data_IF_244634851891
#
_entry.id   IF_244634851891
#
_cell.length_a   1.000
_cell.length_b   1.000
_cell.length_c   1.000
_cell.angle_alpha   90.00
_cell.angle_beta   90.00
_cell.angle_gamma   90.00
#
_symmetry.space_group_name_H-M   'P 1'
#
loop_
_entity.id
_entity.type
_entity.pdbx_description
1 polymer ?
#
# COMPACT_ATOMS: atom_id res chain seq x y z
N UNK A 1 -44.53 22.20 -12.84
CA UNK A 1 -43.53 22.22 -12.25
C UNK A 1 -42.81 23.13 -11.63
N UNK A 2 -42.75 24.10 -10.71
CA UNK A 2 -41.99 25.37 -10.59
C UNK A 2 -40.36 24.38 -9.98
N UNK A 3 -39.64 24.66 -10.82
CA UNK A 3 -38.49 24.52 -10.14
C UNK A 3 -37.81 25.50 -9.35
N UNK A 4 -37.72 24.52 -7.73
CA UNK A 4 -37.25 25.49 -6.95
C UNK A 4 -35.74 26.46 -7.28
N UNK A 5 -35.31 27.53 -6.95
CA UNK A 5 -34.48 28.18 -7.27
C UNK A 5 -33.30 27.17 -6.18
N UNK A 6 -31.93 27.00 -7.25
CA UNK A 6 -30.55 26.15 -6.29
C UNK A 6 -30.21 27.24 -5.43
N UNK A 7 -30.21 26.98 -4.05
CA UNK A 7 -29.54 27.28 -2.71
C UNK A 7 -28.21 27.86 -3.39
N UNK A 8 -27.90 28.91 -2.72
CA UNK A 8 -26.20 29.19 -2.48
C UNK A 8 -25.56 29.41 -4.10
N UNK A 9 -24.68 30.41 -4.35
CA UNK A 9 -23.87 30.85 -4.56
C UNK A 9 -22.30 30.56 -3.63
N UNK A 10 -21.49 29.47 -4.35
CA UNK A 10 -20.85 28.82 -3.83
C UNK A 10 -19.93 29.87 -3.45
N UNK A 11 -19.69 30.31 -2.09
CA UNK A 11 -19.02 31.02 -1.84
C UNK A 11 -17.11 30.53 -1.97
N UNK A 12 -16.56 30.59 -2.63
CA UNK A 12 -15.13 30.24 -2.68
C UNK A 12 -14.12 30.79 -1.25
N UNK A 13 -13.48 29.84 -0.64
CA UNK A 13 -12.60 30.06 0.82
C UNK A 13 -12.02 31.26 0.89
N UNK A 14 -11.44 32.09 -0.71
CA UNK A 14 -10.46 33.57 -0.82
C UNK A 14 -11.49 34.06 -1.65
N UNK A 15 -10.84 35.25 -1.74
CA UNK A 15 -10.82 36.11 -3.01
C UNK A 15 -10.01 36.22 -3.64
N UNK A 16 -10.05 36.23 -5.09
CA UNK A 16 -9.31 35.71 -6.31
C UNK A 16 -7.97 36.21 -6.36
N UNK A 17 -8.05 37.76 -6.48
CA UNK A 17 -6.87 38.83 -6.11
C UNK A 17 -5.90 38.39 -5.06
N UNK A 18 -6.30 38.40 -3.46
CA UNK A 18 -5.84 37.94 -2.77
C UNK A 18 -5.11 36.58 -2.77
N UNK A 19 -5.80 35.72 -2.85
CA UNK A 19 -5.48 34.28 -3.23
C UNK A 19 -4.42 34.47 -3.88
N UNK A 20 -4.17 35.27 -5.23
CA UNK A 20 -3.09 34.95 -6.15
C UNK A 20 -1.53 35.47 -5.74
N UNK A 21 -1.80 36.84 -4.56
CA UNK A 21 -0.86 37.38 -4.26
C UNK A 21 -0.60 36.29 -2.91
N UNK A 22 -1.19 35.28 -2.06
CA UNK A 22 -1.03 34.65 -1.20
C UNK A 22 -0.41 33.21 -1.66
N UNK A 23 -0.53 32.81 -3.00
CA UNK A 23 0.18 32.20 -3.48
C UNK A 23 1.56 32.56 -4.11
N UNK A 24 1.39 33.56 -4.71
CA UNK A 24 2.80 34.25 -5.24
C UNK A 24 3.90 34.26 -3.93
N UNK A 25 3.43 34.38 -2.97
CA UNK A 25 3.79 34.41 -1.69
C UNK A 25 5.00 33.24 -1.38
N UNK A 26 3.54 32.61 -1.32
CA UNK A 26 4.56 30.81 -1.05
C UNK A 26 5.60 30.36 -2.26
N UNK A 27 5.23 30.59 -3.61
CA UNK A 27 6.24 30.23 -4.52
C UNK A 27 7.43 31.24 -4.10
N UNK A 28 7.35 32.35 -3.94
CA UNK A 28 8.62 33.14 -3.13
C UNK A 28 9.35 32.84 -2.52
N UNK A 29 8.88 31.85 -1.42
CA UNK A 29 9.39 31.18 0.03
C UNK A 29 9.75 29.96 -0.37
N UNK A 30 9.41 29.22 -1.27
CA UNK A 30 9.74 27.78 -1.78
C UNK A 30 11.19 28.59 -2.36
N UNK A 31 11.29 29.47 -3.32
CA UNK A 31 12.39 29.74 -4.23
C UNK A 31 13.86 30.03 -3.08
N UNK A 32 13.04 30.42 -2.03
CA UNK A 32 14.33 31.15 -1.17
C UNK A 32 14.50 29.61 -0.46
N UNK A 33 13.67 28.96 -0.10
CA UNK A 33 14.22 28.02 0.97
C UNK A 33 14.82 26.63 -0.13
N UNK A 34 14.73 27.38 -1.59
CA UNK A 34 15.71 26.46 -2.11
C UNK A 34 16.84 27.13 -2.80
N UNK A 35 17.17 28.07 -2.46
CA UNK A 35 18.33 28.62 -2.92
C UNK A 35 19.07 28.82 -1.47
N UNK A 36 18.61 28.55 -0.63
CA UNK A 36 19.42 28.12 0.96
C UNK A 36 19.54 26.74 1.03
N UNK A 37 19.01 26.03 0.54
CA UNK A 37 19.21 24.70 0.60
C UNK A 37 18.91 24.14 1.90
N UNK A 38 17.75 24.72 2.11
CA UNK A 38 16.62 24.24 3.54
C UNK A 38 16.59 22.50 3.94
N UNK A 39 16.01 22.11 2.67
CA UNK A 39 16.14 20.73 2.53
C UNK A 39 17.30 20.45 1.41
N UNK A 40 17.49 19.15 0.97
CA UNK A 40 18.30 18.70 -0.01
C UNK A 40 17.53 18.77 -1.24
N UNK A 41 17.96 18.95 -2.40
CA UNK A 41 17.00 19.33 -3.50
C UNK A 41 17.86 18.51 -4.70
N UNK A 42 16.83 17.57 -5.79
CA UNK A 42 17.23 17.34 -6.82
C UNK A 42 17.01 18.59 -8.07
N UNK A 43 17.23 17.62 -9.33
CA UNK A 43 16.79 18.79 -10.40
C UNK A 43 15.11 19.41 -10.21
N UNK A 44 14.60 18.12 -10.80
CA UNK A 44 13.08 17.76 -10.08
C UNK A 44 12.84 18.32 -8.74
N UNK A 45 11.62 19.40 -8.37
CA UNK A 45 11.61 19.41 -7.06
C UNK A 45 10.04 18.98 -6.67
N UNK A 46 9.60 18.40 -5.59
CA UNK A 46 8.29 17.59 -5.03
C UNK A 46 7.66 19.18 -4.17
N UNK A 47 6.43 19.45 -4.86
CA UNK A 47 5.66 20.47 -4.18
C UNK A 47 4.71 19.77 -3.33
N UNK A 48 4.23 20.85 -2.28
CA UNK A 48 2.81 20.02 -1.87
C UNK A 48 1.66 21.64 -2.09
N UNK A 49 0.90 21.18 -2.94
CA UNK A 49 -0.63 22.25 -3.21
C UNK A 49 -1.90 21.28 -2.10
N UNK A 50 -1.75 22.76 -0.88
CA UNK A 50 -2.78 21.92 -0.40
C UNK A 50 -4.37 22.65 -0.81
N UNK A 51 -5.75 22.22 -1.06
CA UNK A 51 -6.58 22.60 -0.69
C UNK A 51 -7.46 22.41 0.41
N UNK A 52 -8.37 23.87 0.43
CA UNK A 52 -9.18 24.13 1.65
C UNK A 52 -10.07 22.57 1.64
N UNK A 53 -10.65 22.53 3.21
CA UNK A 53 -11.59 21.92 3.18
C UNK A 53 -12.90 21.61 2.39
N UNK A 54 -13.16 20.41 2.21
CA UNK A 54 -14.67 20.36 1.49
C UNK A 54 -14.34 20.57 -0.53
N UNK A 55 -13.10 20.50 -0.59
CA UNK A 55 -12.36 20.25 -1.90
C UNK A 55 -11.67 19.11 -2.19
N UNK A 56 -11.73 18.01 -1.54
CA UNK A 56 -11.41 16.89 -1.87
C UNK A 56 -11.65 16.19 -2.63
N UNK A 57 -12.57 16.38 -3.54
CA UNK A 57 -13.27 15.56 -5.09
C UNK A 57 -12.23 15.68 -5.93
N UNK A 58 -12.30 14.25 -6.43
CA UNK A 58 -10.83 14.05 -8.23
C UNK A 58 -11.11 15.57 -9.17
N UNK A 59 -12.45 16.06 -8.79
CA UNK A 59 -13.06 17.66 -9.96
C UNK A 59 -12.02 18.96 -9.54
N UNK A 60 -11.53 18.57 -8.22
CA UNK A 60 -11.15 19.90 -8.06
C UNK A 60 -9.68 19.89 -7.80
N UNK A 61 -9.02 18.31 -8.45
CA UNK A 61 -7.86 17.94 -8.82
C UNK A 61 -7.03 19.48 -9.18
N UNK A 62 -5.96 19.72 -8.88
CA UNK A 62 -5.64 21.11 -9.15
C UNK A 62 -4.93 21.45 -10.71
N UNK A 63 -5.66 21.04 -11.87
CA UNK A 63 -4.77 20.81 -13.32
C UNK A 63 -5.04 21.72 -14.24
N UNK A 64 -5.54 22.89 -13.67
CA UNK A 64 -5.05 24.09 -14.59
C UNK A 64 -3.23 25.07 -13.57
N UNK A 65 -3.28 24.34 -12.91
CA UNK A 65 -1.65 25.10 -12.71
C UNK A 65 -0.63 24.08 -13.47
N UNK A 66 -0.70 23.03 -13.43
CA UNK A 66 0.05 22.13 -14.63
C UNK A 66 -0.09 21.93 -16.17
N UNK A 67 -1.23 22.50 -16.53
CA UNK A 67 -1.87 22.24 -17.85
C UNK A 67 -0.74 23.19 -18.99
N UNK A 68 0.04 24.11 -18.53
CA UNK A 68 0.57 25.11 -19.55
C UNK A 68 2.26 24.62 -19.33
N UNK A 69 2.50 24.07 -17.94
CA UNK A 69 3.79 23.53 -17.83
C UNK A 69 4.59 22.35 -17.71
N UNK A 70 5.66 22.23 -17.40
CA UNK A 70 6.35 20.88 -17.36
C UNK A 70 6.19 20.24 -15.69
N UNK A 71 5.37 21.11 -15.06
CA UNK A 71 4.67 20.44 -13.29
C UNK A 71 3.84 19.44 -13.81
N UNK A 72 3.82 18.18 -12.76
CA UNK A 72 2.92 17.00 -12.86
C UNK A 72 2.90 16.71 -11.88
N UNK A 73 1.54 16.39 -11.63
CA UNK A 73 0.56 15.72 -10.53
C UNK A 73 1.55 14.30 -10.08
N UNK A 74 1.87 14.33 -9.24
CA UNK A 74 2.87 12.78 -8.73
C UNK A 74 1.92 12.35 -7.65
N UNK A 75 0.88 12.14 -7.33
CA UNK A 75 0.52 11.73 -6.17
C UNK A 75 -0.48 12.55 -5.45
N UNK A 76 -1.14 12.20 -4.57
CA UNK A 76 -1.97 13.14 -3.49
C UNK A 76 -2.20 12.47 -2.44
N UNK A 77 -2.31 12.84 -1.15
CA UNK A 77 -2.96 12.23 0.15
C UNK A 77 -3.83 13.34 1.17
N UNK A 78 -4.15 12.75 2.18
CA UNK A 78 -5.38 14.04 2.65
C UNK A 78 -4.07 14.64 3.64
N UNK A 79 -4.55 15.58 4.66
CA UNK A 79 -3.85 15.95 5.59
C UNK A 79 -5.07 16.66 6.50
N UNK A 80 -3.76 17.03 7.72
CA UNK A 80 -4.82 17.56 8.98
C UNK A 80 -4.72 19.14 8.71
N UNK A 81 -6.22 19.28 8.88
CA UNK A 81 -5.87 21.13 8.82
C UNK A 81 -5.98 21.76 10.06
N UNK A 82 -7.10 21.15 10.82
CA UNK A 82 -6.60 21.27 12.77
C UNK A 82 -7.32 19.77 12.86
N UNK A 83 -7.89 19.70 14.18
CA UNK A 83 -8.08 18.42 14.69
C UNK A 83 -9.47 17.77 14.32
N UNK A 84 -10.03 18.22 14.12
CA UNK A 84 -11.72 18.34 13.15
C UNK A 84 -11.70 18.35 11.96
N UNK A 85 -10.95 18.94 10.98
CA UNK A 85 -10.82 19.07 9.66
C UNK A 85 -9.79 18.33 8.90
N UNK A 86 -10.14 17.65 7.78
CA UNK A 86 -9.29 17.45 6.48
C UNK A 86 -9.49 18.50 5.54
N UNK A 87 -7.83 17.98 4.57
CA UNK A 87 -8.24 18.56 3.44
C UNK A 87 -7.65 17.75 2.51
N UNK A 88 -7.34 18.12 1.37
CA UNK A 88 -6.73 17.30 0.02
C UNK A 88 -5.23 17.99 0.19
N UNK A 89 -4.08 17.09 -0.28
CA UNK A 89 -2.60 18.21 -0.66
C UNK A 89 -2.68 16.93 -2.07
N UNK A 90 -1.67 17.53 -2.82
CA UNK A 90 -1.59 17.32 -4.17
C UNK A 90 0.31 17.46 -3.74
N UNK A 91 0.39 16.32 -4.26
CA UNK A 91 2.06 16.32 -4.56
C UNK A 91 2.55 16.99 -6.52
N UNK A 92 3.44 17.61 -6.84
CA UNK A 92 3.56 18.75 -7.88
C UNK A 92 5.13 18.37 -7.98
N UNK A 93 5.17 17.72 -9.40
CA UNK A 93 7.10 17.63 -9.75
C UNK A 93 6.63 18.80 -10.52
N UNK A 94 8.00 19.71 -10.37
CA UNK A 94 8.46 21.00 -10.81
C UNK A 94 9.89 20.81 -10.92
N UNK A 95 10.00 21.69 -12.00
CA UNK A 95 12.02 22.66 -12.49
C UNK A 95 11.82 23.98 -11.81
N UNK A 96 12.85 24.50 -11.53
CA UNK A 96 13.04 25.98 -11.18
C UNK A 96 12.55 26.67 -12.63
N UNK A 97 12.29 26.62 -13.47
CA UNK A 97 11.61 27.32 -14.84
C UNK A 97 10.58 27.17 -14.44
N UNK A 98 9.73 26.42 -14.04
CA UNK A 98 8.25 26.03 -13.70
C UNK A 98 7.97 26.87 -12.95
N UNK A 99 8.84 26.63 -11.71
CA UNK A 99 8.19 28.07 -10.78
C UNK A 99 8.35 29.25 -10.83
N UNK A 100 9.03 29.74 -11.64
CA UNK A 100 9.40 30.99 -12.08
C UNK A 100 7.93 31.23 -13.10
N UNK A 101 8.01 30.59 -13.48
CA UNK A 101 6.51 30.76 -15.11
C UNK A 101 5.76 30.72 -14.14
N UNK A 102 5.30 29.47 -13.29
CA UNK A 102 4.08 29.84 -12.42
C UNK A 102 4.04 31.14 -11.40
N UNK A 103 5.07 31.50 -11.08
CA UNK A 103 5.47 32.92 -9.98
C UNK A 103 4.95 33.85 -10.86
N UNK A 104 5.44 34.29 -12.36
CA UNK A 104 5.11 35.11 -13.45
C UNK A 104 3.46 35.18 -13.67
N UNK A 105 3.14 33.84 -13.97
CA UNK A 105 1.76 33.48 -14.58
C UNK A 105 0.60 34.45 -12.91
N UNK A 106 0.90 33.93 -11.65
CA UNK A 106 0.17 34.63 -10.59
C UNK A 106 0.65 35.77 -10.63
N UNK A 107 1.77 36.91 -10.75
CA UNK A 107 1.64 38.40 -10.94
C UNK A 107 0.88 39.03 -12.01
N UNK A 108 0.73 38.18 -13.42
CA UNK A 108 -0.15 38.73 -14.40
C UNK A 108 -1.49 38.69 -14.51
N UNK A 109 -1.76 39.28 -15.58
CA UNK A 109 -3.26 39.54 -15.39
C UNK A 109 -4.32 38.25 -16.64
N UNK A 110 -2.80 37.32 -17.79
CA UNK A 110 -3.14 36.89 -18.28
C UNK A 110 -4.05 35.60 -18.18
N UNK A 111 -4.40 35.04 -16.97
CA UNK A 111 -5.23 34.20 -16.68
C UNK A 111 -6.98 34.88 -15.88
N UNK A 112 -6.62 36.14 -16.15
CA UNK A 112 -7.87 36.84 -14.83
C UNK A 112 -8.76 36.72 -15.67
N UNK A 113 -9.32 36.05 -16.92
CA UNK A 113 -10.57 36.24 -17.87
C UNK A 113 -10.85 34.84 -17.84
N UNK A 114 -9.95 33.68 -17.57
CA UNK A 114 -10.02 32.11 -17.27
C UNK A 114 -11.32 31.82 -16.12
N UNK A 115 -12.03 31.68 -16.05
CA UNK A 115 -13.37 31.33 -14.77
C UNK A 115 -12.23 29.69 -14.30
N UNK A 116 -12.10 28.65 -14.61
CA UNK A 116 -11.40 27.78 -14.64
C UNK A 116 -10.17 28.06 -13.83
N UNK A 117 -9.61 28.14 -14.17
CA UNK A 117 -8.43 29.12 -13.21
C UNK A 117 -8.55 29.98 -11.87
N UNK A 118 -9.60 30.65 -11.97
CA UNK A 118 -9.61 31.13 -11.12
C UNK A 118 -10.45 30.70 -9.76
N UNK A 119 -11.48 29.76 -10.51
CA UNK A 119 -12.39 28.95 -9.43
C UNK A 119 -11.50 28.20 -8.77
N UNK A 120 -9.87 27.20 -9.45
CA UNK A 120 -8.92 26.75 -8.50
C UNK A 120 -8.14 27.74 -7.28
N UNK A 121 -7.51 28.70 -7.91
CA UNK A 121 -6.34 29.68 -7.50
C UNK A 121 -7.35 29.93 -6.05
N UNK A 122 -8.95 30.33 -6.05
CA UNK A 122 -9.51 30.39 -5.04
C UNK A 122 -9.75 29.19 -3.18
N UNK A 123 -9.17 27.77 -3.93
CA UNK A 123 -9.55 26.72 -3.24
C UNK A 123 -8.55 26.42 -2.92
N UNK A 124 -7.22 26.99 -3.31
CA UNK A 124 -5.73 26.67 -2.77
C UNK A 124 -5.95 26.88 -1.43
N UNK A 125 -5.52 26.77 -0.34
CA UNK A 125 -4.82 26.78 0.99
C UNK A 125 -3.31 27.87 0.95
N UNK A 126 -2.62 26.92 0.43
CA UNK A 126 -0.97 26.92 0.38
C UNK A 126 -0.21 25.95 -0.64
N UNK A 127 0.79 26.84 -1.28
CA UNK A 127 1.99 25.74 -1.68
C UNK A 127 3.07 25.70 -0.90
N UNK A 128 3.27 24.66 -0.43
CA UNK A 128 4.61 24.92 0.44
C UNK A 128 5.27 23.17 0.03
N UNK A 129 6.62 23.32 0.87
CA UNK A 129 7.16 22.15 0.84
C UNK A 129 6.95 21.16 2.14
N UNK A 130 6.91 19.44 1.96
CA UNK A 130 6.14 18.78 2.84
C UNK A 130 7.58 18.69 4.00
N UNK A 131 6.72 19.24 5.38
CA UNK A 131 7.73 18.90 6.21
C UNK A 131 8.02 17.98 6.47
N UNK A 132 9.40 17.84 7.21
CA UNK A 132 10.42 16.83 7.90
C UNK A 132 9.59 15.95 8.52
N UNK A 133 8.30 16.57 9.42
CA UNK A 133 7.70 15.54 10.28
C UNK A 133 6.56 14.77 9.95
N UNK A 134 6.16 15.68 8.58
CA UNK A 134 5.65 15.31 7.76
C UNK A 134 5.59 13.78 6.89
N UNK A 135 7.16 13.27 6.88
CA UNK A 135 7.40 12.28 5.92
C UNK A 135 7.63 11.22 6.61
N UNK A 136 7.57 10.85 8.30
CA UNK A 136 7.87 10.05 8.80
C UNK A 136 6.58 9.56 9.82
N UNK A 137 6.26 8.72 9.15
CA UNK A 137 5.15 8.00 9.85
C UNK A 137 5.51 6.58 10.66
N UNK A 138 4.55 6.43 11.75
CA UNK A 138 4.39 5.53 12.49
C UNK A 138 5.68 5.12 13.27
N UNK A 139 6.44 5.79 13.38
CA UNK A 139 7.69 5.42 14.69
C UNK A 139 7.13 6.01 16.18
N UNK A 140 7.64 4.81 16.71
CA UNK A 140 7.40 5.60 18.43
C UNK A 140 8.52 6.40 18.60
N UNK A 141 8.03 6.96 19.72
CA UNK A 141 8.95 7.79 20.71
C UNK A 141 10.44 7.44 21.03
N UNK A 142 10.41 5.85 21.22
CA UNK A 142 11.55 5.28 22.04
C UNK A 142 12.09 4.03 20.51
N UNK A 143 11.75 4.30 19.33
CA UNK A 143 12.26 4.18 17.90
C UNK A 143 13.95 5.04 17.93
N UNK A 144 14.53 3.40 18.10
CA UNK A 144 16.50 4.00 17.51
C UNK A 144 16.61 3.60 16.37
N UNK A 145 16.27 2.22 16.09
CA UNK A 145 17.22 1.48 15.00
C UNK A 145 15.68 0.65 14.51
N UNK A 146 15.76 0.31 13.44
CA UNK A 146 15.39 -0.75 12.58
C UNK A 146 14.55 -0.78 11.06
N UNK A 147 14.59 -2.00 10.46
CA UNK A 147 13.76 -2.25 9.27
C UNK A 147 12.96 -0.70 8.74
N UNK A 148 12.90 -0.49 7.95
CA UNK A 148 12.07 0.72 7.08
C UNK A 148 11.88 0.84 6.11
N UNK A 149 10.64 0.86 5.80
CA UNK A 149 10.21 1.13 4.36
C UNK A 149 10.48 2.63 3.66
N UNK A 150 10.98 2.82 2.77
CA UNK A 150 11.10 4.71 2.05
C UNK A 150 10.14 4.53 1.04
N UNK A 151 9.86 5.67 0.61
CA UNK A 151 8.94 5.93 -0.60
C UNK A 151 9.12 7.24 -0.84
N UNK A 152 9.61 7.07 -2.12
CA UNK A 152 10.88 8.19 -3.00
C UNK A 152 9.35 8.60 -4.05
N UNK A 153 9.13 9.98 -4.53
CA UNK A 153 7.99 10.34 -5.24
C UNK A 153 8.44 10.25 -7.13
N UNK A 154 7.29 9.58 -7.82
CA UNK A 154 8.03 9.70 -9.34
C UNK A 154 8.68 10.50 -10.01
N UNK A 155 9.67 10.88 -9.74
CA UNK A 155 10.54 11.92 -10.62
C UNK A 155 10.80 11.51 -12.01
N UNK A 156 9.74 10.43 -13.03
CA UNK A 156 10.15 10.67 -14.33
C UNK A 156 11.15 10.08 -14.45
N UNK A 157 12.26 10.48 -15.71
CA UNK A 157 13.16 9.89 -16.52
C UNK A 157 14.60 10.21 -15.28
N UNK A 158 14.12 11.09 -14.30
CA UNK A 158 15.52 11.41 -13.16
C UNK A 158 15.15 10.67 -12.11
N UNK A 159 14.58 9.34 -12.01
CA UNK A 159 14.10 8.46 -10.71
C UNK A 159 15.22 7.81 -10.25
N UNK A 160 16.94 7.80 -10.67
CA UNK A 160 17.73 7.36 -10.65
C UNK A 160 18.97 8.26 -9.59
N UNK A 161 18.26 9.70 -10.28
CA UNK A 161 18.91 10.81 -9.29
C UNK A 161 18.43 10.82 -8.18
N UNK A 162 17.37 10.39 -8.31
CA UNK A 162 16.72 10.59 -6.76
C UNK A 162 16.77 9.50 -6.21
N UNK A 163 17.01 8.54 -6.43
CA UNK A 163 17.85 6.76 -5.79
C UNK A 163 18.98 7.23 -5.24
N UNK A 164 20.32 8.20 -5.95
CA UNK A 164 21.18 8.37 -5.58
C UNK A 164 21.43 9.88 -4.48
N UNK A 165 20.13 10.50 -5.22
CA UNK A 165 20.64 11.64 -3.83
C UNK A 165 20.02 10.89 -2.28
N UNK A 166 19.24 10.39 -2.38
CA UNK A 166 18.40 9.25 -1.63
C UNK A 166 19.98 8.76 -0.14
N UNK A 167 20.54 7.88 -1.36
CA UNK A 167 22.20 7.37 -0.58
C UNK A 167 22.60 8.38 0.08
N UNK A 168 22.89 8.93 -0.92
CA UNK A 168 24.03 10.23 -0.84
C UNK A 168 23.79 11.38 0.22
N UNK A 169 22.50 11.48 0.32
CA UNK A 169 21.75 12.64 1.52
C UNK A 169 21.99 11.65 3.19
N UNK A 170 21.78 9.96 3.14
CA UNK A 170 21.50 9.19 4.47
C UNK A 170 22.93 8.70 5.06
N UNK A 171 23.89 8.31 3.91
CA UNK A 171 25.08 7.62 4.00
C UNK A 171 24.84 6.23 3.57
N UNK A 172 23.45 6.07 3.86
CA UNK A 172 23.57 4.40 3.74
C UNK A 172 23.97 4.20 2.52
N UNK A 173 24.77 3.16 2.65
CA UNK A 173 25.53 2.05 1.09
C UNK A 173 24.19 1.15 0.05
N UNK A 174 24.32 1.83 -1.31
CA UNK A 174 23.01 1.46 -1.76
C UNK A 174 23.24 -0.56 -1.84
N UNK A 175 24.57 -1.12 -1.50
CA UNK A 175 24.57 -2.16 -1.12
C UNK A 175 23.86 -3.18 0.25
N UNK A 176 23.21 -1.97 1.27
CA UNK A 176 22.73 -2.67 2.32
C UNK A 176 21.08 -2.26 2.20
N UNK A 177 20.24 -2.05 0.87
CA UNK A 177 18.78 -1.43 0.87
C UNK A 177 18.60 -2.02 -0.43
N UNK A 178 17.75 -2.82 -0.62
CA UNK A 178 16.62 -3.27 -2.02
C UNK A 178 15.87 -2.20 -2.68
N UNK A 179 16.05 -2.35 -3.92
CA UNK A 179 14.87 -0.98 -4.27
C UNK A 179 14.56 -1.16 -5.39
N UNK A 180 13.28 -0.48 -5.11
CA UNK A 180 12.14 -1.26 -6.24
C UNK A 180 11.81 0.13 -6.88
N UNK A 181 11.13 0.37 -8.15
CA UNK A 181 11.14 1.70 -9.48
C UNK A 181 10.07 1.18 -9.95
N UNK A 182 8.96 1.34 -10.21
CA UNK A 182 8.04 1.26 -11.38
C UNK A 182 8.20 2.48 -12.11
N UNK A 183 6.87 2.09 -13.62
CA UNK A 183 7.52 3.18 -14.76
C UNK A 183 6.24 4.03 -14.45
N UNK A 184 6.65 5.15 -14.82
CA UNK A 184 6.22 6.40 -13.63
C UNK A 184 5.51 6.18 -12.94
N UNK A 185 6.01 5.83 -11.73
CA UNK A 185 5.10 5.02 -10.20
C UNK A 185 6.67 5.84 -9.20
N UNK A 186 6.19 5.15 -8.20
CA UNK A 186 6.86 5.74 -7.00
C UNK A 186 8.16 4.40 -6.79
N UNK A 187 9.13 4.84 -6.12
CA UNK A 187 10.33 3.88 -5.83
C UNK A 187 10.17 3.42 -4.34
N UNK A 188 10.29 2.31 -3.91
CA UNK A 188 10.61 2.06 -3.11
C UNK A 188 11.83 1.65 -2.05
N UNK A 189 12.38 1.74 -1.64
CA UNK A 189 13.71 1.00 -0.70
C UNK A 189 13.26 0.68 0.76
N UNK A 190 14.03 -0.88 0.68
CA UNK A 190 13.70 -1.02 2.21
C UNK A 190 15.40 -1.17 2.90
N UNK A 191 15.34 -0.80 3.75
CA UNK A 191 16.95 -0.55 4.31
C UNK A 191 16.74 -0.33 5.95
N UNK A 192 17.82 -0.81 6.77
CA UNK A 192 17.95 -0.46 8.06
C UNK A 192 18.29 1.01 8.24
N UNK A 193 17.71 1.71 9.32
CA UNK A 193 17.81 3.05 9.62
C UNK A 193 18.06 2.98 11.27
N UNK A 194 18.51 3.97 11.39
CA UNK A 194 18.90 4.80 13.04
C UNK A 194 18.06 6.12 12.81
N UNK A 195 18.07 6.59 14.16
CA UNK A 195 17.69 8.03 14.70
C UNK A 195 18.53 8.59 13.58
N UNK A 196 19.43 8.83 13.56
CA UNK A 196 20.45 10.01 12.82
C UNK A 196 19.84 9.98 10.65
N UNK A 197 20.40 8.72 11.00
CA UNK A 197 19.91 8.53 9.34
C UNK A 197 18.45 8.87 8.76
N UNK A 198 17.20 8.57 9.73
CA UNK A 198 15.85 9.16 9.41
C UNK A 198 15.98 10.22 9.59
N UNK A 199 16.64 11.11 10.42
CA UNK A 199 16.65 12.59 10.39
C UNK A 199 17.03 13.33 9.18
N UNK A 200 18.22 12.51 8.90
CA UNK A 200 18.75 13.30 7.63
C UNK A 200 17.65 12.99 6.61
N UNK A 201 17.07 11.90 6.15
CA UNK A 201 16.62 11.55 4.88
C UNK A 201 14.74 12.71 4.82
N UNK A 202 14.46 12.46 6.28
CA UNK A 202 13.59 13.83 6.36
C UNK A 202 13.65 15.17 5.50
N UNK A 203 14.72 15.60 5.60
CA UNK A 203 15.35 16.74 4.76
C UNK A 203 15.23 16.27 3.30
N UNK A 204 15.38 14.87 3.15
CA UNK A 204 15.37 14.97 1.23
C UNK A 204 13.69 15.39 0.48
N UNK A 205 13.79 15.91 -0.45
CA UNK A 205 12.82 17.09 -1.20
C UNK A 205 12.07 15.99 -1.95
N UNK A 206 12.91 15.20 -2.38
CA UNK A 206 12.14 13.43 -3.10
C UNK A 206 11.53 12.54 -2.44
N UNK A 207 12.00 12.49 -0.77
CA UNK A 207 11.00 11.90 0.07
C UNK A 207 9.57 11.93 -0.22
N UNK A 208 8.90 10.70 -0.35
CA UNK A 208 7.23 10.83 0.03
C UNK A 208 6.93 10.88 2.05
N UNK A 209 7.80 9.26 2.18
CA UNK A 209 7.04 9.19 3.43
C UNK A 209 8.37 7.83 3.41
N UNK A 210 9.04 7.52 5.13
CA UNK A 210 9.47 6.45 5.73
C UNK A 210 8.37 6.48 7.01
N UNK A 211 8.32 4.86 7.24
CA UNK A 211 8.02 4.29 8.22
C UNK A 211 8.44 3.04 7.94
N UNK A 212 8.36 2.45 10.00
CA UNK A 212 9.14 1.55 10.17
C UNK A 212 8.69 -0.38 9.50
N UNK A 213 9.43 -0.87 9.34
CA UNK A 213 8.45 -2.25 9.46
C UNK A 213 9.01 -3.60 10.21
N UNK A 214 7.89 -4.29 10.23
CA UNK A 214 8.48 -6.13 11.17
C UNK A 214 8.29 -6.71 9.98
N UNK A 215 10.00 -6.97 9.02
CA UNK A 215 9.95 -7.68 7.97
C UNK A 215 10.75 -9.43 8.66
N UNK A 216 9.99 -9.43 10.02
CA UNK A 216 9.94 -11.07 10.39
C UNK A 216 8.47 -11.42 10.63
N UNK A 217 8.50 -12.39 9.79
CA UNK A 217 6.29 -12.68 9.73
C UNK A 217 6.71 -13.98 10.08
N UNK A 218 7.26 -14.17 11.26
CA UNK A 218 6.82 -15.38 12.20
C UNK A 218 5.95 -15.08 13.58
N UNK A 219 4.57 -15.13 12.73
CA UNK A 219 2.97 -15.42 13.31
C UNK A 219 2.95 -16.47 14.17
N UNK A 220 2.61 -16.60 15.34
CA UNK A 220 1.88 -17.50 16.20
C UNK A 220 1.01 -18.27 15.49
N UNK A 221 1.34 -19.25 14.92
CA UNK A 221 0.19 -20.16 14.59
C UNK A 221 -0.88 -20.79 15.56
N UNK A 222 -2.16 -19.92 15.57
CA UNK A 222 -3.08 -20.36 16.36
C UNK A 222 -3.44 -21.57 16.19
N UNK A 223 -3.26 -23.34 16.42
CA UNK A 223 -3.45 -23.99 16.40
C UNK A 223 -4.06 -24.73 17.75
N UNK A 224 -4.99 -25.22 17.39
CA UNK A 224 -5.42 -26.18 18.90
C UNK A 224 -4.54 -27.85 18.38
N UNK A 225 -4.13 -27.99 19.47
CA UNK A 225 -3.78 -30.12 18.78
C UNK A 225 -4.43 -30.44 18.16
N UNK A 226 -3.74 -30.92 16.97
CA UNK A 226 -5.11 -31.92 16.27
C UNK A 226 -5.01 -33.05 16.85
N UNK A 227 -6.27 -33.19 17.40
CA UNK A 227 -6.13 -34.77 17.97
C UNK A 227 -7.02 -35.12 17.82
N UNK A 228 -7.77 -35.15 16.67
CA UNK A 228 -8.82 -36.03 15.45
C UNK A 228 -8.30 -36.13 14.19
N UNK A 229 -8.29 -37.79 13.90
CA UNK A 229 -8.40 -38.27 12.65
C UNK A 229 -9.06 -37.43 11.36
N UNK A 230 -8.18 -37.06 10.25
CA UNK A 230 -8.94 -36.07 9.18
C UNK A 230 -10.19 -37.20 8.27
N UNK A 231 -10.52 -36.93 7.58
CA UNK A 231 -11.93 -37.54 7.13
C UNK A 231 -11.07 -38.13 5.95
N UNK A 232 -11.72 -38.91 5.44
CA UNK A 232 -11.42 -39.49 4.02
C UNK A 232 -11.93 -38.80 2.85
N UNK A 233 -11.43 -39.20 1.95
CA UNK A 233 -11.46 -38.75 0.54
C UNK A 233 -12.70 -39.97 -0.30
N UNK A 234 -13.06 -38.48 -1.25
CA UNK A 234 -13.80 -39.44 -2.11
C UNK A 234 -13.54 -40.89 -2.56
N UNK A 235 -14.65 -41.36 -2.97
CA UNK A 235 -13.32 -42.77 -3.64
C UNK A 235 -13.61 -42.81 -5.00
N UNK A 236 -13.73 -41.86 -5.77
CA UNK A 236 -13.37 -41.51 -6.75
C UNK A 236 -12.72 -39.72 -6.79
N UNK A 237 -11.22 -39.47 -7.24
CA UNK A 237 -10.62 -38.23 -7.24
C UNK A 237 -10.73 -37.36 -8.40
N UNK A 238 -11.43 -36.23 -8.27
CA UNK A 238 -11.30 -35.41 -10.01
C UNK A 238 -10.67 -34.23 -9.21
N UNK A 239 -10.00 -34.43 -10.03
CA UNK A 239 -8.86 -33.06 -10.04
C UNK A 239 -9.30 -31.79 -10.82
N UNK A 240 -10.15 -31.01 -10.24
CA UNK A 240 -10.52 -29.53 -10.77
C UNK A 240 -9.70 -28.94 -12.07
N UNK A 241 -9.96 -28.04 -13.04
CA UNK A 241 -9.44 -27.78 -13.71
C UNK A 241 -8.98 -26.01 -12.96
N UNK A 242 -9.84 -25.51 -12.52
CA UNK A 242 -10.35 -24.05 -11.93
C UNK A 242 -8.59 -24.36 -10.87
N UNK A 243 -8.52 -23.12 -10.82
CA UNK A 243 -6.95 -22.68 -9.84
C UNK A 243 -6.45 -22.02 -8.86
N UNK A 244 -6.62 -22.04 -7.64
CA UNK A 244 -6.06 -20.61 -6.71
C UNK A 244 -4.90 -20.82 -6.51
N UNK A 245 -3.96 -19.59 -6.89
CA UNK A 245 -2.94 -19.58 -6.14
C UNK A 245 -2.72 -19.31 -5.13
N UNK A 246 -1.53 -20.24 -4.40
CA UNK A 246 -1.47 -20.16 -2.94
C UNK A 246 -0.14 -19.22 -2.26
N UNK A 247 0.22 -17.91 -1.96
CA UNK A 247 1.37 -17.67 -1.28
C UNK A 247 1.80 -17.94 -0.08
N UNK A 248 2.35 -18.77 0.08
CA UNK A 248 2.74 -19.29 1.96
C UNK A 248 4.14 -20.12 1.91
N UNK A 249 4.22 -20.72 3.44
CA UNK A 249 5.20 -20.98 3.51
C UNK A 249 5.38 -22.61 2.84
N UNK A 250 4.64 -23.35 2.47
CA UNK A 250 4.41 -24.16 1.33
C UNK A 250 3.44 -25.12 1.89
N UNK A 251 2.88 -26.57 1.64
CA UNK A 251 2.60 -27.44 1.80
C UNK A 251 3.17 -28.95 1.74
N UNK A 252 2.72 -29.91 2.83
CA UNK A 252 3.69 -31.35 2.60
C UNK A 252 3.18 -31.50 1.65
N UNK A 253 4.05 -32.78 1.17
CA UNK A 253 3.63 -33.84 0.03
C UNK A 253 2.67 -34.90 0.40
N UNK A 254 3.00 -35.14 1.41
CA UNK A 254 2.20 -36.23 2.17
C UNK A 254 0.78 -36.15 2.68
N UNK A 255 0.16 -35.18 3.10
CA UNK A 255 -1.03 -35.02 3.50
C UNK A 255 -2.25 -35.85 2.52
N UNK A 256 -2.73 -36.67 3.28
CA UNK A 256 -3.26 -37.68 2.46
C UNK A 256 -4.71 -36.63 1.38
N UNK A 257 -5.24 -35.84 2.62
CA UNK A 257 -6.64 -35.08 1.80
C UNK A 257 -5.86 -33.60 1.17
N UNK A 258 -4.87 -33.63 0.33
CA UNK A 258 -4.22 -32.51 0.27
C UNK A 258 -3.48 -32.65 -1.23
N UNK A 259 -2.82 -33.76 -1.27
CA UNK A 259 -2.15 -34.21 -2.10
C UNK A 259 -2.73 -34.87 -3.45
N UNK A 260 -4.05 -34.73 -3.80
CA UNK A 260 -4.49 -35.45 -5.25
C UNK A 260 -4.99 -33.29 -6.07
N UNK A 261 -5.25 -32.84 -5.17
CA UNK A 261 -5.63 -31.37 -5.32
C UNK A 261 -4.72 -30.21 -5.26
N UNK A 262 -3.57 -30.51 -4.66
CA UNK A 262 -2.11 -29.41 -4.39
C UNK A 262 -0.96 -29.65 -5.21
N UNK A 263 -0.77 -28.60 -6.09
CA UNK A 263 0.43 -28.83 -6.82
C UNK A 263 1.64 -27.70 -5.95
N UNK A 264 2.56 -28.26 -5.39
CA UNK A 264 3.85 -27.34 -4.58
C UNK A 264 4.95 -27.36 -5.82
N UNK A 265 5.13 -25.71 -5.51
CA UNK A 265 6.26 -25.12 -6.43
C UNK A 265 7.14 -24.79 -5.16
N UNK A 266 8.61 -24.66 -5.57
CA UNK A 266 9.28 -23.79 -4.01
C UNK A 266 9.85 -22.76 -4.88
N UNK A 267 9.52 -21.79 -4.61
CA UNK A 267 9.90 -20.19 -5.29
C UNK A 267 11.29 -19.66 -4.48
N UNK A 268 11.67 -20.03 -3.11
CA UNK A 268 12.99 -19.97 -2.66
C UNK A 268 13.84 -21.26 -2.46
N UNK A 269 14.91 -21.19 -2.09
CA UNK A 269 16.02 -22.27 -1.90
C UNK A 269 16.38 -22.62 -0.52
N UNK A 270 16.20 -22.08 0.34
CA UNK A 270 15.90 -22.01 1.90
C UNK A 270 15.22 -22.95 2.26
N UNK A 271 15.06 -23.86 3.00
CA UNK A 271 14.13 -25.26 3.35
C UNK A 271 12.68 -24.64 4.11
N UNK A 272 12.27 -25.00 4.20
CA UNK A 272 10.22 -24.61 4.35
C UNK A 272 10.33 -25.18 6.07
N UNK A 273 10.10 -24.32 6.82
CA UNK A 273 10.21 -24.22 8.61
C UNK A 273 8.81 -25.04 8.89
N UNK A 274 8.56 -25.67 9.78
CA UNK A 274 7.81 -26.43 10.66
C UNK A 274 6.39 -25.83 10.29
N UNK A 275 6.61 -24.76 10.85
CA UNK A 275 5.38 -23.40 11.16
C UNK A 275 4.58 -23.08 9.50
N UNK A 276 5.66 -22.95 9.12
CA UNK A 276 5.52 -22.80 7.32
C UNK A 276 4.46 -23.42 6.78
N UNK A 277 5.04 -24.57 7.10
CA UNK A 277 4.30 -25.90 6.25
C UNK A 277 3.17 -26.19 7.35
N UNK A 278 2.81 -26.06 7.75
CA UNK A 278 1.48 -25.54 9.21
C UNK A 278 0.51 -25.12 8.27
N UNK A 279 1.20 -24.19 8.54
CA UNK A 279 0.33 -22.87 7.65
C UNK A 279 -0.58 -22.77 6.46
N UNK A 280 0.57 -23.01 5.55
CA UNK A 280 0.44 -23.39 4.17
C UNK A 280 -0.72 -24.69 4.19
N UNK A 281 -0.27 -25.71 5.47
CA UNK A 281 -1.50 -26.68 4.84
C UNK A 281 -2.61 -26.38 5.62
N UNK A 282 -2.68 -25.79 6.38
CA UNK A 282 -4.21 -25.38 7.26
C UNK A 282 -4.88 -23.83 5.78
N UNK A 283 -4.12 -23.33 5.32
CA UNK A 283 -4.65 -22.75 4.46
C UNK A 283 -5.35 -23.06 3.24
N UNK A 284 -4.34 -23.97 2.81
CA UNK A 284 -4.39 -25.09 1.71
C UNK A 284 -6.12 -25.78 1.71
N UNK A 285 -6.06 -26.15 3.00
CA UNK A 285 -6.90 -27.19 3.12
C UNK A 285 -8.63 -26.29 3.35
N UNK A 286 -8.18 -24.97 4.37
CA UNK A 286 -9.75 -24.20 4.09
C UNK A 286 -9.64 -23.94 2.36
N UNK A 287 -9.38 -23.61 1.79
CA UNK A 287 -9.26 -23.62 0.57
C UNK A 287 -10.18 -24.32 -0.17
N UNK A 288 -9.59 -26.08 0.12
CA UNK A 288 -10.13 -27.32 -0.80
C UNK A 288 -11.40 -27.67 -0.21
N UNK A 289 -11.87 -27.43 0.80
CA UNK A 289 -12.79 -28.22 2.09
C UNK A 289 -13.82 -27.38 2.88
N UNK A 290 -13.37 -26.25 2.56
CA UNK A 290 -13.77 -24.96 3.88
C UNK A 290 -13.92 -25.73 5.58
N UNK A 291 -14.86 -25.20 5.90
CA UNK A 291 -14.82 -25.95 7.96
C UNK A 291 -15.48 -27.81 7.88
N UNK A 292 -14.30 -28.14 8.17
CA UNK A 292 -14.48 -29.54 8.33
C UNK A 292 -14.84 -30.01 9.54
N UNK A 293 -15.30 -28.87 10.68
CA UNK A 293 -15.52 -29.19 12.21
C UNK A 293 -17.01 -30.45 12.31
N UNK A 294 -16.66 -31.24 13.10
CA UNK A 294 -17.74 -32.41 13.39
C UNK A 294 -17.49 -33.65 12.47
N UNK A 295 -16.53 -33.39 11.57
CA UNK A 295 -16.21 -34.64 10.26
C UNK A 295 -14.93 -35.39 11.47
N UNK A 296 -15.15 -37.03 11.19
CA UNK A 296 -14.37 -37.27 11.26
C UNK A 296 -13.55 -38.46 10.43
N UNK A 297 -12.40 -39.25 11.22
CA UNK A 297 -12.20 -40.54 9.86
C UNK A 297 -12.96 -41.48 9.25
N UNK A 298 -14.61 -41.28 9.55
CA UNK A 298 -15.58 -42.10 9.09
C UNK A 298 -16.23 -41.34 7.90
N UNK A 299 -16.19 -40.10 7.78
CA UNK A 299 -16.87 -39.33 6.83
C UNK A 299 -15.96 -39.12 5.43
N UNK A 300 -16.61 -38.83 4.85
CA UNK A 300 -15.77 -38.69 3.46
C UNK A 300 -16.15 -37.20 3.25
N UNK A 301 -15.41 -36.75 2.44
CA UNK A 301 -15.26 -35.55 1.68
C UNK A 301 -15.65 -34.92 -0.15
N UNK A 302 -16.52 -33.91 -0.33
CA UNK A 302 -16.72 -34.40 -1.36
C UNK A 302 -15.44 -34.17 -2.46
N UNK A 303 -15.41 -34.54 -3.58
CA UNK A 303 -14.46 -33.47 -4.73
C UNK A 303 -14.39 -31.74 -3.89
N UNK A 304 -13.62 -31.33 -4.40
CA UNK A 304 -13.04 -30.10 -4.45
C UNK A 304 -13.69 -29.41 -5.28
N UNK A 305 -13.94 -27.99 -5.46
CA UNK A 305 -14.15 -27.16 -6.32
C UNK A 305 -13.39 -26.76 -7.40
N UNK A 306 -11.77 -26.44 -6.93
CA UNK A 306 -10.68 -25.89 -7.47
C UNK A 306 -9.77 -26.66 -6.95
N UNK A 307 -8.61 -26.71 -7.79
CA UNK A 307 -6.84 -27.31 -7.46
C UNK A 307 -6.42 -25.93 -6.68
N UNK A 308 -5.32 -26.33 -5.97
CA UNK A 308 -4.52 -25.11 -5.51
C UNK A 308 -2.94 -25.63 -5.84
N UNK A 309 -2.74 -23.90 -6.55
CA UNK A 309 -1.30 -24.57 -6.75
C UNK A 309 -0.64 -23.28 -5.62
N UNK A 310 0.01 -24.10 -5.20
CA UNK A 310 0.50 -23.56 -3.09
C UNK A 310 2.72 -23.30 -4.25
N UNK A 311 3.04 -21.41 -4.26
CA UNK A 311 3.94 -21.28 -4.24
C UNK A 311 4.35 -20.87 -2.79
N UNK A 312 5.48 -21.31 -2.49
CA UNK A 312 6.19 -21.50 -1.06
C UNK A 312 7.45 -20.21 -1.19
N UNK A 313 6.90 -18.85 -0.57
CA UNK A 313 7.70 -17.51 -0.95
C UNK A 313 8.22 -17.48 0.67
N UNK A 314 8.77 -18.06 1.58
CA UNK A 314 9.03 -17.86 2.73
C UNK A 314 9.32 -19.31 3.30
N UNK A 315 10.78 -19.00 4.11
CA UNK A 315 11.65 -17.96 4.63
C UNK A 315 12.31 -17.38 3.79
N UNK A 316 12.52 -16.13 3.47
CA UNK A 316 13.72 -15.57 2.86
C UNK A 316 15.15 -16.55 2.91
N UNK A 317 15.93 -15.91 2.19
CA UNK A 317 17.18 -16.64 1.94
C UNK A 317 18.05 -15.34 2.82
N UNK A 318 18.55 -15.93 3.77
CA UNK A 318 19.90 -15.09 4.60
C UNK A 318 21.19 -14.96 4.20
N UNK A 319 20.96 -14.37 3.20
CA UNK A 319 22.35 -14.40 2.18
C UNK A 319 23.89 -13.45 2.51
N UNK A 320 23.20 -12.44 3.13
CA UNK A 320 24.28 -11.20 3.65
C UNK A 320 23.54 -10.37 2.61
N UNK A 321 23.11 -10.58 1.68
CA UNK A 321 22.71 -9.66 0.66
C UNK A 321 21.06 -8.65 0.74
N UNK A 322 21.33 -7.32 0.93
CA UNK A 322 20.31 -6.66 1.57
C UNK A 322 18.97 -7.10 0.49
N UNK A 323 19.32 -7.30 -0.99
CA UNK A 323 18.09 -7.54 -2.11
C UNK A 323 17.44 -8.71 -2.07
N UNK A 324 18.35 -10.14 -0.97
CA UNK A 324 17.33 -11.28 -0.85
C UNK A 324 17.12 -11.30 0.23
N UNK A 325 17.70 -10.44 1.29
CA UNK A 325 17.38 -11.08 2.68
C UNK A 325 16.46 -10.55 3.53
N UNK A 326 15.78 -9.36 2.74
CA UNK A 326 14.25 -8.69 3.15
C UNK A 326 13.35 -9.42 2.58
N UNK A 327 12.24 -10.14 3.48
CA UNK A 327 11.20 -11.31 3.79
C UNK A 327 10.21 -10.80 2.78
N UNK A 328 9.82 -9.31 2.89
CA UNK A 328 8.83 -8.53 2.29
C UNK A 328 8.82 -8.47 0.65
N UNK A 329 10.29 -8.13 0.52
CA UNK A 329 10.80 -7.38 -0.46
C UNK A 329 10.74 -8.75 -1.50
N UNK A 330 11.37 -9.75 -1.03
CA UNK A 330 11.58 -11.24 -1.96
C UNK A 330 10.29 -11.63 -2.09
N UNK A 331 9.38 -11.69 -1.02
CA UNK A 331 8.05 -12.10 -1.39
C UNK A 331 7.32 -11.49 -2.29
N UNK A 332 7.21 -9.83 -2.54
CA UNK A 332 6.81 -9.02 -3.00
C UNK A 332 7.47 -9.27 -4.39
N UNK A 333 8.33 -10.00 -5.03
CA UNK A 333 9.16 -9.96 -6.40
C UNK A 333 8.58 -11.26 -6.82
N UNK A 334 8.70 -12.68 -6.03
CA UNK A 334 7.50 -13.87 -6.29
C UNK A 334 6.27 -13.29 -6.84
N UNK A 335 5.61 -12.91 -5.87
CA UNK A 335 4.26 -12.52 -6.61
C UNK A 335 4.17 -11.92 -7.72
N UNK A 336 4.70 -10.69 -7.90
CA UNK A 336 4.87 -9.83 -8.81
C UNK A 336 5.41 -10.75 -10.25
N UNK A 337 6.03 -11.88 -10.13
CA UNK A 337 7.14 -12.64 -11.06
C UNK A 337 5.86 -13.44 -11.49
N UNK A 338 5.27 -14.60 -10.56
CA UNK A 338 4.20 -15.63 -10.97
C UNK A 338 3.05 -15.24 -11.28
N UNK A 339 2.53 -13.81 -10.66
CA UNK A 339 1.12 -13.59 -11.16
C UNK A 339 1.28 -13.27 -13.16
N UNK A 340 2.43 -12.52 -13.11
CA UNK A 340 2.36 -12.49 -14.69
C UNK A 340 2.51 -13.32 -15.51
N UNK A 341 3.57 -14.49 -14.84
CA UNK A 341 3.98 -15.55 -15.61
C UNK A 341 2.26 -16.86 -15.68
N UNK A 342 1.53 -16.83 -14.25
CA UNK A 342 0.47 -17.57 -14.08
C UNK A 342 -0.62 -16.93 -14.86
N UNK A 343 -0.77 -16.34 -15.64
CA UNK A 343 -2.26 -16.18 -16.57
C UNK A 343 -3.08 -16.82 -16.68
N UNK A 344 -3.03 -18.29 -16.28
CA UNK A 344 -4.14 -19.93 -16.22
C UNK A 344 -4.82 -20.11 -14.36
N UNK A 345 -4.35 -19.00 -13.72
CA UNK A 345 -4.63 -19.04 -12.15
C UNK A 345 -5.57 -17.38 -12.21
N UNK A 346 -6.56 -17.22 -12.10
CA UNK A 346 -7.58 -15.67 -11.76
C UNK A 346 -7.87 -15.15 -10.68
N UNK A 347 -7.48 -15.97 -9.35
CA UNK A 347 -7.70 -15.85 -7.61
C UNK A 347 -5.90 -16.41 -7.32
N UNK A 348 -5.69 -15.55 -6.31
CA UNK A 348 -4.76 -15.96 -5.47
C UNK A 348 -5.19 -15.11 -4.20
N UNK A 349 -4.88 -16.07 -3.25
CA UNK A 349 -4.24 -16.16 -2.06
C UNK A 349 -3.35 -15.79 -1.39
N UNK A 350 -3.66 -14.44 -0.24
CA UNK A 350 -2.19 -14.20 0.78
C UNK A 350 -2.57 -14.35 1.63
N UNK A 351 -2.56 -14.89 2.68
CA UNK A 351 -2.97 -15.07 4.07
C UNK A 351 -1.52 -14.59 4.91
N UNK A 352 -0.98 -13.88 4.43
CA UNK A 352 0.55 -13.37 5.41
C UNK A 352 0.51 -11.60 4.74
N UNK A 353 1.26 -11.73 5.58
CA UNK A 353 1.80 -10.10 5.05
C UNK A 353 2.62 -9.19 6.57
N UNK A 354 3.18 -7.67 6.21
CA UNK A 354 3.77 -7.62 7.62
C UNK A 354 2.81 -7.20 8.74
N UNK A 355 3.62 -7.48 10.33
CA UNK A 355 2.96 -6.52 11.11
C UNK A 355 2.86 -5.29 11.13
N UNK A 356 1.69 -4.74 11.64
CA UNK A 356 1.78 -3.28 11.75
C UNK A 356 0.33 -3.09 10.77
N UNK A 357 -0.62 -1.91 11.61
CA UNK A 357 -1.64 -1.44 11.29
C UNK A 357 -1.35 -0.77 9.89
N UNK A 358 -2.35 -0.65 8.85
CA UNK A 358 -2.17 0.56 7.56
C UNK A 358 -2.17 2.08 8.51
N UNK A 359 -1.54 2.75 8.21
CA UNK A 359 -1.63 4.36 8.60
C UNK A 359 -2.05 4.78 7.62
N UNK A 360 -2.75 6.23 7.97
CA UNK A 360 -3.41 6.88 7.37
C UNK A 360 -2.19 7.62 6.04
N UNK A 361 -2.36 7.43 5.20
CA UNK A 361 -1.70 8.20 4.01
C UNK A 361 -0.52 7.88 3.86
N UNK A 362 0.05 6.22 4.55
CA UNK A 362 1.24 5.48 4.11
C UNK A 362 0.81 4.68 2.66
N UNK A 363 2.04 4.55 1.79
CA UNK A 363 1.54 3.66 0.80
C UNK A 363 2.67 2.33 0.91
N UNK A 364 2.30 0.77 1.02
CA UNK A 364 3.22 -0.38 1.29
C UNK A 364 3.67 -0.50 -0.33
N UNK A 365 4.55 -0.89 -0.49
CA UNK A 365 4.89 -1.91 -1.70
C UNK A 365 4.35 -2.82 -2.20
N UNK A 366 3.81 -3.61 -0.89
CA UNK A 366 2.88 -4.90 -1.18
C UNK A 366 1.77 -4.38 -1.42
N UNK A 367 1.30 -3.61 -1.13
CA UNK A 367 -0.09 -3.16 -1.14
C UNK A 367 -0.10 -2.67 -2.90
N UNK A 368 0.87 -1.47 -2.96
CA UNK A 368 0.82 -1.22 -4.53
C UNK A 368 0.87 -2.33 -5.76
N UNK A 369 1.36 -3.17 -4.96
CA UNK A 369 1.94 -4.14 -6.58
C UNK A 369 0.71 -5.30 -6.04
N UNK A 370 0.18 -5.80 -5.19
CA UNK A 370 -0.95 -5.88 -5.37
C UNK A 370 -2.30 -5.53 -6.80
N UNK A 371 -2.24 -4.31 -5.96
CA UNK A 371 -3.26 -3.55 -6.67
C UNK A 371 -2.14 -3.29 -8.39
N UNK A 372 -1.55 -3.49 -8.36
CA UNK A 372 -0.99 -2.99 -9.79
C UNK A 372 -1.12 -4.30 -11.02
N UNK A 373 -1.14 -5.56 -10.11
CA UNK A 373 -1.05 -6.44 -10.68
C UNK A 373 -2.78 -7.13 -11.04
N UNK A 374 -3.29 -6.76 -10.03
CA UNK A 374 -5.15 -6.60 -10.40
C UNK A 374 -5.01 -5.38 -11.91
N UNK A 375 -4.88 -4.37 -11.89
CA UNK A 375 -5.55 -3.36 -12.77
C UNK A 375 -4.67 -3.70 -14.43
N UNK A 376 -2.66 -3.64 -14.48
CA UNK A 376 -1.92 -3.54 -15.02
C UNK A 376 -2.38 -5.25 -15.80
N UNK A 377 -3.53 -5.62 -16.67
CA UNK A 377 -3.09 -6.95 -17.28
C UNK A 377 -3.58 -6.21 -19.20
N UNK A 378 -3.48 -7.33 -19.38
CA UNK A 378 -3.58 -7.15 -21.03
C UNK A 378 -4.49 -6.71 -21.66
N UNK A 379 -4.65 -6.38 -22.91
CA UNK A 379 -6.16 -6.56 -22.89
C UNK A 379 -6.46 -7.78 -23.85
N UNK A 380 -8.08 -7.58 -23.30
CA UNK A 380 -8.68 -9.33 -22.76
C UNK A 380 -8.38 -10.23 -21.85
N UNK A 381 -6.93 -9.77 -20.97
CA UNK A 381 -7.06 -10.52 -19.91
C UNK A 381 -8.03 -10.18 -18.96
N UNK A 382 -8.54 -12.02 -17.92
CA UNK A 382 -9.59 -11.27 -17.16
C UNK A 382 -8.23 -10.84 -16.01
N UNK A 383 -8.68 -9.67 -14.98
CA UNK A 383 -7.91 -9.46 -14.14
C UNK A 383 -7.56 -10.16 -12.95
N UNK A 384 -6.56 -10.48 -12.61
CA UNK A 384 -6.40 -11.57 -11.06
C UNK A 384 -7.03 -10.62 -10.39
N UNK A 385 -7.77 -11.55 -9.14
CA UNK A 385 -8.37 -11.27 -7.74
C UNK A 385 -7.53 -11.48 -6.51
N UNK A 386 -6.87 -10.72 -5.94
CA UNK A 386 -6.07 -10.99 -4.46
C UNK A 386 -7.19 -11.04 -3.29
N UNK A 387 -7.33 -12.06 -2.70
CA UNK A 387 -7.69 -12.46 -1.48
C UNK A 387 -6.79 -12.25 -0.27
N UNK A 388 -7.04 -11.35 0.80
CA UNK A 388 -5.71 -11.14 2.07
C UNK A 388 -6.43 -11.32 2.86
N UNK A 389 -5.98 -12.20 3.55
CA UNK A 389 -6.14 -11.76 5.52
C UNK A 389 -6.28 -10.46 5.86
N UNK A 390 -7.16 -9.80 6.54
CA UNK A 390 -7.44 -8.18 7.09
C UNK A 390 -6.23 -8.02 8.31
N UNK A 391 -6.00 -9.12 9.00
CA UNK A 391 -4.67 -8.70 10.21
C UNK A 391 -5.29 -9.44 11.35
N UNK A 392 -4.24 -9.83 11.93
CA UNK A 392 -4.47 -10.47 13.60
C UNK A 392 -4.60 -9.75 14.92
N UNK A 393 -4.28 -8.48 14.65
CA UNK A 393 -4.17 -7.41 15.46
C UNK A 393 -5.05 -6.73 16.41
N UNK A 394 -6.66 -7.19 15.79
CA UNK A 394 -8.00 -6.49 16.51
C UNK A 394 -7.83 -6.14 17.60
N UNK A 395 -7.25 -7.62 18.78
CA UNK A 395 -7.18 -7.07 19.99
C UNK A 395 -6.39 -5.72 20.54
N UNK A 396 -5.82 -5.00 19.70
CA UNK A 396 -4.89 -4.02 19.92
C UNK A 396 -5.14 -2.86 19.70
N UNK A 397 -5.12 -1.42 20.85
CA UNK A 397 -5.73 -0.25 21.06
C UNK A 397 -5.65 0.49 19.75
N UNK A 398 -6.94 1.18 19.25
CA UNK A 398 -6.86 2.12 18.01
C UNK A 398 -6.12 2.89 18.20
N UNK A 399 -5.16 3.29 16.91
CA UNK A 399 -5.53 2.80 15.52
C UNK A 399 -4.39 1.66 15.36
N UNK A 400 -3.89 0.68 16.41
CA UNK A 400 -2.94 -0.30 16.19
C UNK A 400 -3.20 -1.55 15.62
N UNK A 401 -5.15 -1.64 16.04
CA UNK A 401 -6.17 -2.78 15.63
C UNK A 401 -6.62 -2.50 13.90
N UNK A 402 -6.21 -1.59 13.13
CA UNK A 402 -6.41 -1.88 11.82
C UNK A 402 -6.13 -3.03 10.86
N UNK A 403 -6.57 -3.02 9.99
CA UNK A 403 -5.97 -3.74 8.82
C UNK A 403 -4.69 -3.64 8.29
N UNK A 404 -4.00 -4.49 7.99
CA UNK A 404 -2.28 -4.39 7.83
C UNK A 404 -2.67 -5.16 6.15
N UNK A 405 -0.56 -4.43 5.09
CA UNK A 405 -0.81 -4.48 4.47
C UNK A 405 -0.51 -6.25 4.06
N UNK A 406 -1.47 -6.59 2.83
CA UNK A 406 -2.26 -5.84 1.61
C UNK A 406 -3.41 -5.51 1.90
N UNK A 407 -3.91 -5.60 2.74
CA UNK A 407 -5.22 -5.71 2.97
C UNK A 407 -6.34 -4.39 2.74
N UNK A 408 -5.30 -3.03 2.43
CA UNK A 408 -6.02 -2.14 2.47
C UNK A 408 -5.70 -1.96 1.07
N UNK A 409 -5.45 -2.78 -0.19
CA UNK A 409 -6.21 -3.02 -1.04
C UNK A 409 -7.38 -2.41 -2.04
N UNK A 410 -7.04 -1.69 -3.16
CA UNK A 410 -8.11 -0.96 -3.90
C UNK A 410 -9.04 -2.48 -4.36
N UNK A 411 -8.53 -3.07 -4.98
CA UNK A 411 -8.65 -3.79 -6.38
C UNK A 411 -8.85 -5.38 -6.32
N UNK A 412 -8.92 -5.78 -4.02
CA UNK A 412 -9.10 -6.67 -3.66
C UNK A 412 -10.03 -7.22 -2.71
N UNK A 413 -10.17 -8.39 -2.05
CA UNK A 413 -10.79 -8.54 -1.12
C UNK A 413 -9.99 -9.11 -0.15
N UNK A 414 -9.96 -8.07 1.08
CA UNK A 414 -10.26 -8.36 3.06
C UNK A 414 -10.87 -8.98 3.47
N UNK A 415 -10.32 -10.53 3.89
CA UNK A 415 -11.24 -10.92 4.76
C UNK A 415 -11.00 -11.15 6.25
N UNK A 416 -12.09 -10.57 6.98
CA UNK A 416 -11.74 -10.73 8.49
C UNK A 416 -12.44 -12.08 9.33
N UNK A 417 -11.81 -12.45 10.07
CA UNK A 417 -12.49 -13.65 10.93
C UNK A 417 -13.71 -13.16 11.92
N UNK A 418 -14.07 -14.53 11.64
CA UNK A 418 -15.07 -14.60 12.81
C UNK A 418 -14.90 -15.92 13.38
N UNK A 419 -16.25 -15.80 15.14
CA UNK A 419 -16.42 -16.74 15.63
C UNK A 419 -17.60 -17.01 15.90
N UNK A 420 -17.89 -17.84 16.67
CA UNK A 420 -19.26 -18.17 17.72
C UNK A 420 -19.22 -17.85 19.02
N UNK A 421 -20.53 -17.61 19.57
CA UNK A 421 -20.09 -17.61 20.83
C UNK A 421 -20.82 -18.93 21.27
N UNK A 422 -20.66 -18.99 22.95
CA UNK A 422 -21.33 -20.39 23.46
C UNK A 422 -22.73 -20.40 23.04
N UNK A 423 -23.38 -19.56 22.93
CA UNK A 423 -24.79 -20.07 22.53
C UNK A 423 -25.02 -20.22 21.03
N UNK A 424 -23.68 -20.50 19.91
CA UNK A 424 -23.82 -20.26 18.43
C UNK A 424 -24.01 -19.45 17.79
N UNK A 425 -24.29 -18.22 18.44
CA UNK A 425 -24.48 -16.44 17.50
C UNK A 425 -22.88 -15.96 16.99
N UNK A 426 -22.82 -16.16 15.72
CA UNK A 426 -21.64 -15.41 15.13
C UNK A 426 -21.16 -14.06 15.61
N UNK A 427 -20.02 -13.72 15.73
CA UNK A 427 -19.31 -12.37 16.45
C UNK A 427 -17.69 -12.31 15.46
N UNK A 428 -17.61 -11.49 15.44
CA UNK A 428 -16.33 -11.16 15.52
C UNK A 428 -15.46 -11.51 16.38
N UNK A 429 -14.44 -12.38 15.04
CA UNK A 429 -13.21 -12.90 16.20
C UNK A 429 -12.47 -11.53 16.69
N UNK A 430 -12.33 -11.50 17.94
CA UNK A 430 -11.39 -10.70 18.85
C UNK A 430 -9.72 -10.22 17.92
N UNK A 431 -9.41 -10.58 17.63
CA UNK A 431 -8.01 -10.57 16.87
C UNK A 431 -8.32 -10.40 15.54
N UNK A 432 -9.17 -10.14 14.84
CA UNK A 432 -9.62 -10.17 13.05
C UNK A 432 -9.64 -8.44 13.31
N UNK A 433 -8.23 -7.66 12.70
CA UNK A 433 -8.35 -6.15 12.34
C UNK A 433 -9.64 -5.64 11.90
N UNK A 434 -9.59 -4.25 12.23
CA UNK A 434 -11.18 -3.46 11.89
C UNK A 434 -10.57 -2.70 10.25
N UNK A 435 -11.33 -2.67 9.73
CA UNK A 435 -11.52 -1.38 9.01
C UNK A 435 -11.74 0.34 9.20
N UNK A 436 -11.83 0.85 8.20
CA UNK A 436 -11.31 0.91 6.89
C UNK A 436 -10.26 0.54 6.82
N UNK A 437 -9.46 0.32 5.74
CA UNK A 437 -8.03 0.68 5.29
C UNK A 437 -8.21 2.10 4.77
N UNK A 438 -7.74 2.40 3.24
CA UNK A 438 -6.89 3.79 2.78
C UNK A 438 -8.77 4.01 2.46
N UNK A 439 -8.34 5.80 1.96
CA UNK A 439 -9.80 6.42 1.38
C UNK A 439 -10.38 5.39 0.44
N UNK A 440 -11.29 5.20 0.62
CA UNK A 440 -12.70 4.57 -0.72
C UNK A 440 -12.87 3.60 -0.52
N UNK A 441 -11.79 3.03 0.53
CA UNK A 441 -12.18 1.37 0.63
C UNK A 441 -13.24 1.15 1.23
N UNK A 442 -14.24 0.23 1.34
CA UNK A 442 -15.85 0.06 2.10
C UNK A 442 -15.22 -1.65 2.99
N UNK A 443 -15.65 -1.35 4.14
CA UNK A 443 -15.20 -2.74 4.70
C UNK A 443 -17.02 -3.12 5.25
N UNK A 444 -17.71 -3.72 4.43
CA UNK A 444 -18.88 -4.69 4.84
C UNK A 444 -18.90 -6.10 5.29
N UNK A 445 -19.89 -6.58 6.34
CA UNK A 445 -20.08 -7.40 6.61
C UNK A 445 -20.67 -8.26 5.51
N UNK A 446 -19.67 -9.82 4.95
CA UNK A 446 -20.87 -10.02 4.25
C UNK A 446 -21.17 -11.33 4.99
N UNK A 447 -22.21 -11.86 5.43
CA UNK A 447 -22.69 -12.59 6.09
C UNK A 447 -23.21 -13.87 5.06
#
# INVERSE_FOLDING_TARGET
MIRKPRPNSHKFPHEYYEAKSRLWNDIDRIQQSIASSEEVFVEDKILCVRLEEKYEAKSYTPSSIVADTSMRLVGGRKYVIDPDTKGKLYFVRAKDGDLAKFKNTLSSTRKDGNQSWKDQICTIRTIDLLQPKEKALGFDEQWTEGDVEVVIHPLGINYQDAINGFFNTTGISPSDAAVRTYDDGLTFVCTKMNAETLTKAMYYNPLRSIKPIEDEWDDPFRMSPITDVAPQLPDVIIKPDLKIGVFDGGVPNDIPLLAPYVTNYDMIDDPPTEKGLEHGCAVSGAILYGDLYGKTRYDKVENPRVSVESFRVRPAKRTGDAEKDFQMYTTIDIIEKVVRERKDIKVFNISMGPRGAIIDDEISRFTYVCDLLSYDVDEGEINPLFVTAAGNDGNLEEPLNRIQAPADMVNGIAVGSYSYTPLGERTVASYSCVGPGREGGKSNLIC
#
